data_IF_696328816822
#
_entry.id   IF_696328816822
#
_cell.length_a   1.000
_cell.length_b   1.000
_cell.length_c   1.000
_cell.angle_alpha   90.00
_cell.angle_beta   90.00
_cell.angle_gamma   90.00
#
_symmetry.space_group_name_H-M   'P 1'
#
loop_
_entity.id
_entity.type
_entity.pdbx_description
1 polymer ?
#
# COMPACT_ATOMS: atom_id res chain seq x y z
N UNK A 1 -58.09 36.25 -3.58
CA UNK A 1 -58.81 35.07 -2.69
C UNK A 1 -58.16 34.50 -2.03
N UNK A 2 -58.52 34.93 -0.94
CA UNK A 2 -58.26 35.30 0.71
C UNK A 2 -58.49 34.17 1.39
N UNK A 3 -58.41 33.59 2.42
CA UNK A 3 -58.55 32.59 3.60
C UNK A 3 -57.74 33.43 4.63
N UNK A 4 -58.23 34.36 5.81
CA UNK A 4 -58.43 34.47 7.24
C UNK A 4 -57.92 33.57 8.26
N UNK A 5 -57.40 34.18 9.08
CA UNK A 5 -57.21 33.44 10.48
C UNK A 5 -58.21 33.37 11.45
N UNK A 6 -58.69 32.47 11.97
CA UNK A 6 -59.64 32.48 13.29
C UNK A 6 -58.94 31.71 14.02
N UNK A 7 -58.55 32.71 15.42
CA UNK A 7 -58.42 32.44 17.06
C UNK A 7 -59.37 32.15 17.34
N UNK A 8 -59.59 31.36 18.82
CA UNK A 8 -60.49 30.85 19.15
C UNK A 8 -60.07 30.48 20.63
N UNK A 9 -59.78 30.83 21.84
CA UNK A 9 -59.09 31.10 23.45
C UNK A 9 -60.39 30.35 24.25
N UNK A 10 -60.03 29.26 24.80
CA UNK A 10 -60.98 28.86 25.52
C UNK A 10 -60.26 28.50 27.05
N UNK A 11 -60.39 29.22 27.92
CA UNK A 11 -59.21 28.42 29.54
C UNK A 11 -60.76 27.75 29.95
N UNK A 12 -60.11 26.99 30.62
CA UNK A 12 -59.82 25.94 32.02
C UNK A 12 -59.75 24.91 32.42
N UNK A 13 -59.06 24.68 33.70
CA UNK A 13 -58.67 23.16 33.74
C UNK A 13 -57.41 23.31 34.57
N UNK A 14 -57.42 23.97 35.74
CA UNK A 14 -56.05 23.44 36.45
C UNK A 14 -56.47 22.46 37.64
N UNK A 15 -55.43 21.24 37.13
CA UNK A 15 -55.75 19.60 37.89
C UNK A 15 -54.11 19.43 38.70
N UNK A 16 -54.18 19.66 39.87
CA UNK A 16 -53.24 19.50 40.47
C UNK A 16 -52.69 17.83 40.61
N UNK A 17 -51.18 17.24 40.32
CA UNK A 17 -51.18 15.73 40.63
C UNK A 17 -50.13 15.98 40.82
N UNK A 18 -49.69 14.99 42.36
CA UNK A 18 -48.68 14.72 43.06
C UNK A 18 -47.69 14.34 42.52
N UNK A 19 -46.31 14.53 43.13
CA UNK A 19 -44.92 14.65 42.62
C UNK A 19 -44.92 13.07 43.58
N UNK A 20 -44.52 12.16 42.24
CA UNK A 20 -43.78 10.80 42.94
C UNK A 20 -42.27 11.26 42.08
N UNK A 21 -41.49 11.17 43.78
CA UNK A 21 -40.22 10.83 43.55
C UNK A 21 -39.61 9.83 43.31
N UNK A 22 -39.16 9.46 41.96
CA UNK A 22 -38.93 8.00 41.38
C UNK A 22 -37.13 8.45 41.66
N UNK A 23 -36.69 7.64 42.71
CA UNK A 23 -35.41 7.67 42.91
C UNK A 23 -34.80 6.89 41.59
N UNK A 24 -33.87 7.26 40.10
CA UNK A 24 -33.37 6.58 39.39
C UNK A 24 -31.96 6.44 40.05
N UNK A 25 -32.09 4.74 39.98
CA UNK A 25 -30.60 4.81 40.84
C UNK A 25 -29.85 4.54 39.35
N UNK A 26 -29.31 5.98 39.38
CA UNK A 26 -27.85 5.74 38.56
C UNK A 26 -26.81 4.50 38.46
N UNK A 27 -27.33 2.98 37.63
CA UNK A 27 -26.44 1.80 37.59
C UNK A 27 -25.05 2.73 36.70
N UNK A 28 -24.04 2.90 37.36
CA UNK A 28 -22.78 3.26 37.21
C UNK A 28 -22.43 1.96 35.89
N UNK A 29 -22.47 2.24 34.81
CA UNK A 29 -21.93 1.22 33.62
C UNK A 29 -20.57 0.84 34.04
N UNK A 30 -19.69 0.11 34.15
CA UNK A 30 -18.39 -0.19 34.24
C UNK A 30 -17.76 0.74 32.76
N UNK A 31 -17.07 1.62 33.02
CA UNK A 31 -15.87 2.35 31.96
C UNK A 31 -15.47 0.89 31.35
N UNK A 32 -16.09 1.07 29.92
CA UNK A 32 -14.56 0.24 29.00
C UNK A 32 -13.67 1.06 29.39
N UNK A 33 -12.69 0.66 29.64
CA UNK A 33 -11.15 1.03 29.01
C UNK A 33 -11.48 1.18 28.09
N UNK A 34 -11.35 2.58 27.15
CA UNK A 34 -10.96 2.71 25.38
C UNK A 34 -9.44 2.14 26.04
N UNK A 35 -9.33 0.80 25.11
CA UNK A 35 -8.43 0.73 24.79
C UNK A 35 -7.37 1.44 23.74
N UNK A 36 -6.72 1.91 23.66
CA UNK A 36 -6.23 3.14 23.18
C UNK A 36 -5.81 2.87 21.83
N UNK A 37 -6.61 2.26 21.24
CA UNK A 37 -5.92 1.81 19.84
C UNK A 37 -4.84 2.50 19.43
N UNK A 38 -3.66 1.83 18.96
CA UNK A 38 -2.16 2.59 18.55
C UNK A 38 -2.68 2.33 17.29
N UNK A 39 -3.85 3.28 16.81
CA UNK A 39 -4.49 3.52 15.45
C UNK A 39 -3.05 4.21 14.37
N UNK A 40 -2.76 3.27 13.34
CA UNK A 40 -1.75 4.32 12.29
C UNK A 40 -2.71 4.19 11.16
N UNK A 41 -2.08 4.86 9.75
CA UNK A 41 -2.26 4.88 8.69
C UNK A 41 -1.51 4.12 8.08
N UNK A 42 -2.05 3.15 7.49
CA UNK A 42 -1.10 2.41 6.09
C UNK A 42 -1.69 3.20 4.78
N UNK A 43 -0.44 2.99 3.90
CA UNK A 43 -0.48 3.38 2.87
C UNK A 43 0.18 2.42 2.04
N UNK A 44 -0.04 1.63 0.95
CA UNK A 44 0.17 0.23 0.44
C UNK A 44 0.63 0.82 -0.85
N UNK A 45 1.56 0.66 -1.06
CA UNK A 45 2.16 0.87 -2.78
C UNK A 45 2.25 0.06 -3.39
N UNK A 46 1.45 -0.50 -4.37
CA UNK A 46 1.73 -1.11 -5.91
C UNK A 46 2.61 -1.69 -6.10
N UNK A 47 3.32 -2.50 -6.79
CA UNK A 47 4.02 -2.84 -7.61
C UNK A 47 4.39 -2.75 -8.72
N UNK A 48 5.08 -3.20 -9.87
CA UNK A 48 4.71 -2.77 -11.55
C UNK A 48 4.01 -3.22 -11.94
N UNK A 49 3.04 -3.19 -13.23
CA UNK A 49 1.85 -3.44 -13.85
C UNK A 49 0.56 -3.58 -13.27
N UNK A 50 0.75 -3.65 -11.71
CA UNK A 50 -0.08 -3.46 -11.06
C UNK A 50 -1.04 -2.18 -10.78
N UNK A 51 -2.09 -2.01 -9.99
CA UNK A 51 -2.74 -0.61 -9.64
C UNK A 51 -2.87 -0.97 -8.04
N UNK A 52 -3.60 0.04 -7.45
CA UNK A 52 -4.01 -0.12 -5.83
C UNK A 52 -5.14 -1.62 -5.98
N UNK A 53 -5.82 -1.41 -6.74
CA UNK A 53 -6.79 -2.86 -6.65
C UNK A 53 -6.21 -4.13 -6.24
N UNK A 54 -4.63 -4.08 -6.05
CA UNK A 54 -4.01 -5.26 -5.66
C UNK A 54 -4.51 -5.33 -4.18
N UNK A 55 -4.44 -4.41 -3.68
CA UNK A 55 -4.30 -4.97 -2.20
C UNK A 55 -6.18 -5.08 -1.54
N UNK A 56 -6.83 -5.35 -2.87
CA UNK A 56 -8.51 -5.67 -2.31
C UNK A 56 -8.71 -6.47 -1.40
N UNK A 57 -7.56 -7.36 -0.98
CA UNK A 57 -7.89 -8.75 -0.25
C UNK A 57 -7.67 -7.86 1.27
N UNK A 58 -6.16 -7.44 1.15
CA UNK A 58 -5.28 -6.89 2.29
C UNK A 58 -6.22 -5.60 3.19
N UNK A 59 -6.97 -4.64 2.28
CA UNK A 59 -7.36 -3.77 2.89
C UNK A 59 -8.17 -3.58 4.09
N UNK A 60 -9.51 -4.35 3.66
CA UNK A 60 -10.31 -4.63 4.83
C UNK A 60 -9.72 -4.79 6.25
N UNK A 61 -8.67 -6.12 5.58
CA UNK A 61 -8.33 -7.00 7.48
C UNK A 61 -7.83 -5.67 8.06
N UNK A 62 -6.81 -5.07 7.51
CA UNK A 62 -6.12 -3.60 8.24
C UNK A 62 -7.80 -2.68 8.92
N UNK A 63 -8.17 -2.41 8.05
CA UNK A 63 -9.79 -1.17 8.52
C UNK A 63 -10.01 -2.07 9.47
N UNK A 64 -10.53 -3.81 9.55
CA UNK A 64 -11.25 -4.38 10.37
C UNK A 64 -10.56 -4.29 11.60
N UNK A 65 -9.44 -3.75 12.09
CA UNK A 65 -8.58 -3.93 13.32
C UNK A 65 -8.25 -2.06 13.64
N UNK A 66 -9.10 -1.37 12.75
CA UNK A 66 -8.98 -0.01 13.44
C UNK A 66 -7.91 0.82 12.33
N UNK A 67 -7.59 0.72 11.79
CA UNK A 67 -6.48 1.39 10.86
C UNK A 67 -7.19 2.04 9.86
N UNK A 68 -6.69 3.27 9.02
CA UNK A 68 -6.59 3.84 7.97
C UNK A 68 -5.93 3.30 6.83
N UNK A 69 -6.82 2.81 5.74
CA UNK A 69 -5.62 2.33 5.07
C UNK A 69 -6.30 3.00 3.48
N UNK A 70 -4.79 3.39 2.45
CA UNK A 70 -4.76 4.26 1.81
C UNK A 70 -4.05 3.11 0.43
N UNK A 71 -4.61 2.86 -0.61
CA UNK A 71 -4.16 2.45 -1.64
C UNK A 71 -4.33 2.54 -3.19
N UNK A 72 -2.86 3.73 -3.52
CA UNK A 72 -3.05 4.98 -4.01
C UNK A 72 -2.66 3.88 -5.47
N UNK A 73 -3.41 4.22 -7.08
CA UNK A 73 -2.90 3.86 -7.97
C UNK A 73 -1.20 4.72 -8.75
N UNK A 74 -0.19 4.37 -8.69
CA UNK A 74 0.83 5.19 -9.43
C UNK A 74 0.27 5.45 -10.61
N UNK A 75 0.83 6.91 -11.20
CA UNK A 75 0.30 7.30 -12.33
C UNK A 75 1.08 6.44 -13.71
N UNK A 76 -0.37 6.38 -14.40
CA UNK A 76 0.26 5.39 -15.51
C UNK A 76 -0.32 3.92 -15.64
N UNK A 77 -0.30 3.16 -14.51
CA UNK A 77 -0.99 2.12 -14.37
C UNK A 77 -2.16 1.48 -13.80
N UNK A 78 -2.47 0.63 -13.67
CA UNK A 78 -4.14 0.13 -12.84
C UNK A 78 -4.94 0.55 -13.77
N UNK A 79 -6.22 1.65 -13.54
CA UNK A 79 -7.13 2.32 -13.75
C UNK A 79 -6.64 4.09 -14.02
N UNK A 80 -5.29 3.96 -13.75
CA UNK A 80 -4.64 5.41 -14.09
C UNK A 80 -3.76 5.04 -15.68
N UNK A 81 -3.80 3.90 -16.07
CA UNK A 81 -2.82 3.78 -17.47
C UNK A 81 -3.24 4.59 -18.34
N UNK A 82 -4.43 5.23 -18.72
CA UNK A 82 -4.81 6.00 -20.02
C UNK A 82 -4.27 7.51 -19.74
N UNK A 83 -3.09 7.53 -18.66
CA UNK A 83 -2.14 8.94 -18.22
C UNK A 83 -1.20 8.13 -18.82
N UNK A 84 -0.43 6.84 -19.35
CA UNK A 84 0.58 6.75 -19.53
C UNK A 84 1.09 7.51 -20.76
N UNK A 85 2.75 7.93 -20.00
CA UNK A 85 3.52 8.12 -21.28
C UNK A 85 4.76 8.09 -21.15
N UNK A 86 5.62 8.36 -21.73
CA UNK A 86 7.08 8.02 -22.05
C UNK A 86 7.67 8.84 -20.64
N UNK A 87 7.81 10.17 -20.53
CA UNK A 87 8.42 11.08 -19.49
C UNK A 87 7.76 10.18 -17.59
N UNK A 88 7.20 9.61 -17.82
CA UNK A 88 6.79 8.63 -16.18
C UNK A 88 7.66 8.33 -15.82
N UNK A 89 8.50 8.34 -15.25
CA UNK A 89 9.32 7.90 -14.35
C UNK A 89 9.44 7.88 -12.55
N UNK A 90 10.27 7.08 -11.74
CA UNK A 90 10.30 7.07 -10.87
C UNK A 90 10.13 8.33 -9.90
N UNK A 91 10.10 9.51 -10.19
CA UNK A 91 9.89 10.77 -9.62
C UNK A 91 8.53 10.67 -9.64
N UNK A 92 7.75 10.27 -10.55
CA UNK A 92 6.33 10.81 -10.75
C UNK A 92 5.58 10.12 -9.64
N UNK A 93 5.99 8.67 -9.62
CA UNK A 93 5.57 7.77 -8.85
C UNK A 93 5.27 8.22 -7.40
N UNK A 94 6.62 8.61 -7.28
CA UNK A 94 7.14 9.57 -5.56
C UNK A 94 6.52 10.07 -5.29
N UNK A 95 5.97 11.13 -6.18
CA UNK A 95 4.82 12.51 -5.89
C UNK A 95 3.68 12.15 -6.17
N UNK A 96 2.97 11.11 -6.81
CA UNK A 96 1.77 10.58 -6.54
C UNK A 96 1.56 10.20 -5.20
N UNK A 97 2.08 9.72 -4.36
CA UNK A 97 2.15 8.98 -2.79
C UNK A 97 2.70 10.21 -2.20
N UNK A 98 3.28 11.12 -2.33
CA UNK A 98 3.79 12.24 -1.39
C UNK A 98 2.41 13.39 -1.49
N UNK A 99 1.93 13.34 -2.66
CA UNK A 99 1.01 14.26 -2.41
C UNK A 99 -0.55 13.68 -1.92
N UNK A 100 -0.69 12.03 -1.75
CA UNK A 100 -1.64 11.45 -1.04
C UNK A 100 -1.47 11.81 0.11
N UNK A 101 -0.22 11.64 1.09
CA UNK A 101 0.50 11.86 2.46
C UNK A 101 -0.10 13.58 2.53
N UNK A 102 0.72 14.38 1.77
CA UNK A 102 -0.26 15.72 1.53
C UNK A 102 -1.43 16.34 1.75
N UNK A 103 -2.19 15.89 0.71
CA UNK A 103 -3.30 16.11 0.27
C UNK A 103 -4.52 15.31 1.39
N UNK A 104 -4.48 14.46 1.89
CA UNK A 104 -5.61 13.92 2.94
C UNK A 104 -4.44 14.03 4.05
N UNK A 105 -3.16 15.28 4.33
CA UNK A 105 -2.87 15.34 5.75
C UNK A 105 -2.54 14.22 6.52
N UNK A 106 -1.81 13.15 6.09
CA UNK A 106 -1.35 12.38 6.31
C UNK A 106 -0.13 12.14 7.65
N UNK A 107 -0.41 11.81 8.64
CA UNK A 107 0.75 11.11 9.90
C UNK A 107 0.79 9.93 10.58
N UNK A 108 2.03 9.83 11.02
CA UNK A 108 2.34 8.19 11.85
C UNK A 108 2.15 7.39 10.50
N UNK A 109 2.52 7.18 9.58
CA UNK A 109 2.29 6.62 8.09
C UNK A 109 2.95 5.32 8.13
N UNK A 110 2.69 4.11 8.60
CA UNK A 110 2.89 2.89 8.08
C UNK A 110 3.51 2.47 6.24
N UNK A 111 4.24 3.14 6.13
CA UNK A 111 4.67 2.54 4.48
C UNK A 111 5.39 1.75 3.62
N UNK A 112 4.12 1.04 3.19
CA UNK A 112 4.02 -0.66 2.62
C UNK A 112 4.48 -0.15 1.01
N UNK A 113 5.90 -0.94 0.96
CA UNK A 113 6.10 -1.13 -1.18
C UNK A 113 6.81 -2.49 -1.27
N UNK A 114 5.83 -2.58 -2.26
CA UNK A 114 6.01 -4.27 -3.02
C UNK A 114 6.73 -3.88 -3.92
N UNK A 115 7.83 -4.97 -4.54
CA UNK A 115 8.49 -5.09 -5.07
C UNK A 115 9.14 -4.43 -5.92
N UNK A 116 8.78 -3.49 -7.05
CA UNK A 116 9.30 -2.36 -7.74
C UNK A 116 9.00 -0.95 -6.50
N UNK A 117 8.39 -1.14 -6.05
CA UNK A 117 7.77 0.19 -5.26
C UNK A 117 8.68 0.26 -3.53
N UNK A 118 9.96 -0.60 -3.81
CA UNK A 118 10.79 -0.65 -2.86
C UNK A 118 11.36 0.65 -2.91
N UNK A 119 12.01 1.23 -4.16
CA UNK A 119 12.31 2.28 -4.57
C UNK A 119 11.46 3.69 -4.67
N UNK A 120 10.36 3.48 -5.07
CA UNK A 120 9.35 4.25 -4.76
C UNK A 120 9.15 5.07 -3.02
N UNK A 121 8.72 3.75 -2.51
CA UNK A 121 8.86 3.99 -1.10
C UNK A 121 10.49 4.81 -0.50
N UNK A 122 11.50 4.50 -0.71
CA UNK A 122 12.81 4.56 -0.47
C UNK A 122 12.79 6.48 -0.78
N UNK A 123 12.08 7.10 -1.69
CA UNK A 123 12.41 8.30 -2.23
C UNK A 123 11.17 8.94 -1.95
N UNK A 124 10.18 8.34 -1.09
CA UNK A 124 9.00 9.53 -0.44
C UNK A 124 9.67 9.38 1.14
N UNK A 125 10.43 8.26 1.29
CA UNK A 125 11.10 8.42 2.55
C UNK A 125 12.30 9.66 3.03
N UNK A 126 13.08 9.72 1.94
CA UNK A 126 13.67 10.90 1.44
C UNK A 126 13.32 12.55 1.98
N UNK A 127 12.31 12.56 1.30
CA UNK A 127 11.29 13.65 1.14
C UNK A 127 10.90 14.20 2.31
N UNK A 128 9.60 13.16 2.48
CA UNK A 128 8.80 13.25 3.77
C UNK A 128 9.05 12.27 4.82
N UNK A 129 10.11 12.29 5.63
CA UNK A 129 10.59 11.06 6.32
C UNK A 129 9.69 11.45 7.72
N UNK A 130 9.10 12.51 8.36
CA UNK A 130 8.49 13.34 8.84
C UNK A 130 6.82 12.71 9.60
N UNK A 131 6.75 12.44 8.53
CA UNK A 131 5.08 12.19 8.02
C UNK A 131 4.88 10.44 8.40
N UNK A 132 6.38 9.62 8.49
CA UNK A 132 6.31 8.42 8.48
C UNK A 132 6.77 7.81 9.83
N UNK A 133 6.19 6.99 10.47
CA UNK A 133 6.90 5.71 11.36
C UNK A 133 7.54 4.68 11.08
N UNK A 134 7.22 3.80 10.18
CA UNK A 134 7.68 2.85 9.56
C UNK A 134 7.48 2.59 8.60
N UNK A 135 8.47 1.74 7.51
CA UNK A 135 8.69 1.26 6.11
C UNK A 135 8.59 -0.21 6.24
N UNK A 136 7.86 -0.36 5.18
CA UNK A 136 7.96 -2.09 5.04
C UNK A 136 8.26 -2.34 3.63
N UNK A 137 9.56 -3.27 3.58
CA UNK A 137 9.46 -3.46 2.34
C UNK A 137 9.26 -4.90 1.81
N UNK A 138 8.27 -5.20 1.32
CA UNK A 138 7.36 -6.41 1.04
C UNK A 138 8.28 -7.23 -0.48
N UNK A 139 8.95 -8.09 -0.15
CA UNK A 139 9.73 -8.65 -1.32
C UNK A 139 10.14 -7.70 -2.42
N UNK A 140 10.81 -6.94 -1.81
CA UNK A 140 10.97 -5.02 -2.88
C UNK A 140 12.65 -4.83 -2.47
N UNK A 141 12.83 -3.75 -3.66
CA UNK A 141 14.13 -3.37 -3.99
C UNK A 141 14.32 -2.74 -3.05
N UNK A 142 15.37 -2.56 -2.44
CA UNK A 142 16.33 -1.43 -1.66
C UNK A 142 17.18 -0.88 -2.50
N UNK A 143 17.03 0.17 -3.39
CA UNK A 143 18.44 0.82 -3.62
C UNK A 143 19.06 1.85 -3.06
N UNK A 144 19.92 1.93 -3.14
CA UNK A 144 21.13 3.01 -2.59
C UNK A 144 20.76 3.96 -2.90
N UNK A 145 21.58 5.24 -2.76
CA UNK A 145 21.37 6.50 -2.76
C UNK A 145 22.41 6.29 -4.56
N UNK A 146 21.59 7.23 -5.30
CA UNK A 146 21.93 7.24 -7.03
C UNK A 146 21.70 6.38 -7.66
N UNK A 147 21.17 5.06 -7.09
CA UNK A 147 21.14 3.43 -7.99
C UNK A 147 19.54 3.53 -7.96
N UNK A 148 19.64 3.17 -9.50
CA UNK A 148 18.51 2.69 -10.44
C UNK A 148 18.34 1.39 -9.88
N UNK A 149 17.07 0.90 -10.32
CA UNK A 149 16.65 -0.85 -10.26
C UNK A 149 17.09 -1.42 -10.94
N UNK A 150 17.61 -0.99 -12.28
CA UNK A 150 18.73 -1.77 -13.38
C UNK A 150 19.41 -1.74 -13.25
N UNK A 151 20.37 -0.88 -12.49
CA UNK A 151 21.76 -1.03 -11.71
C UNK A 151 21.70 -2.32 -10.75
N UNK A 152 20.60 -2.88 -10.30
CA UNK A 152 20.34 -4.24 -9.40
C UNK A 152 20.38 -5.50 -10.25
N UNK A 153 19.38 -5.89 -11.28
CA UNK A 153 18.81 -6.16 -12.23
C UNK A 153 20.08 -6.89 -12.60
N UNK A 154 20.26 -8.02 -13.10
CA UNK A 154 20.95 -9.02 -13.23
C UNK A 154 21.52 -8.62 -15.27
N UNK A 155 22.71 -8.50 -15.80
CA UNK A 155 22.54 -8.21 -16.88
C UNK A 155 21.84 -8.85 -18.01
N UNK A 156 21.67 -10.26 -17.84
CA UNK A 156 21.07 -10.58 -18.55
C UNK A 156 19.01 -10.66 -18.89
N UNK A 157 19.01 -10.39 -17.53
CA UNK A 157 17.57 -9.88 -17.25
C UNK A 157 17.45 -8.37 -18.16
N UNK A 158 18.26 -7.33 -17.20
CA UNK A 158 18.53 -5.96 -18.09
C UNK A 158 18.28 -6.65 -19.59
N UNK A 159 19.15 -6.86 -20.14
CA UNK A 159 18.81 -7.51 -21.98
C UNK A 159 17.50 -7.86 -22.00
N UNK A 160 16.78 -8.69 -21.51
CA UNK A 160 15.44 -9.08 -22.08
C UNK A 160 14.66 -8.22 -21.73
N UNK A 161 14.79 -7.24 -20.68
CA UNK A 161 13.59 -6.56 -20.73
C UNK A 161 13.63 -5.42 -21.26
N UNK A 162 15.13 -4.56 -21.84
CA UNK A 162 15.26 -3.99 -23.13
C UNK A 162 14.73 -4.35 -24.28
N UNK A 163 15.06 -5.32 -24.19
CA UNK A 163 14.63 -6.17 -25.99
C UNK A 163 12.76 -6.26 -25.97
N UNK A 164 12.10 -6.34 -24.90
CA UNK A 164 10.68 -6.78 -24.78
C UNK A 164 10.02 -5.23 -25.14
N UNK A 165 10.88 -4.02 -24.22
CA UNK A 165 10.34 -2.81 -24.16
C UNK A 165 10.59 -2.50 -25.67
N UNK A 166 11.55 -2.62 -26.73
CA UNK A 166 11.51 -2.54 -27.84
C UNK A 166 10.83 -3.00 -28.71
N UNK A 167 10.53 -4.07 -28.69
CA UNK A 167 9.95 -5.12 -29.89
C UNK A 167 8.09 -4.87 -29.45
N UNK A 168 7.68 -4.48 -28.12
CA UNK A 168 6.34 -4.78 -27.66
C UNK A 168 6.09 -3.70 -27.04
N UNK A 169 6.74 -2.87 -26.29
CA UNK A 169 6.55 -1.62 -25.53
C UNK A 169 6.58 -0.37 -26.04
N UNK A 170 6.47 0.00 -27.49
CA UNK A 170 6.86 0.93 -28.35
C UNK A 170 7.70 1.94 -27.99
N UNK A 171 8.98 1.34 -27.18
CA UNK A 171 10.40 1.76 -27.16
C UNK A 171 10.28 2.56 -25.30
N UNK A 172 9.23 2.07 -24.55
CA UNK A 172 9.07 2.58 -23.31
C UNK A 172 7.85 2.17 -22.14
N UNK A 173 7.42 1.31 -23.04
CA UNK A 173 6.84 0.56 -21.88
C UNK A 173 7.28 -0.83 -21.81
N UNK A 174 7.16 -1.50 -20.38
CA UNK A 174 7.61 -2.91 -20.10
C UNK A 174 6.31 -3.65 -20.41
N UNK A 175 5.78 -4.37 -20.91
CA UNK A 175 4.71 -4.93 -20.85
C UNK A 175 4.99 -6.13 -19.97
N UNK A 176 5.73 -7.09 -19.81
CA UNK A 176 5.61 -7.92 -18.61
C UNK A 176 7.37 -8.01 -17.84
N UNK A 177 7.44 -8.98 -16.96
CA UNK A 177 8.28 -9.32 -16.44
C UNK A 177 9.61 -10.25 -17.42
N UNK A 178 8.51 -11.57 -17.98
CA UNK A 178 9.16 -12.52 -18.55
C UNK A 178 8.42 -12.78 -20.02
N UNK A 179 8.97 -13.80 -20.97
CA UNK A 179 8.60 -13.78 -22.35
C UNK A 179 7.37 -14.27 -22.04
N UNK A 180 7.15 -15.58 -21.08
CA UNK A 180 5.72 -16.12 -21.21
C UNK A 180 4.46 -15.36 -21.22
N UNK A 181 3.80 -16.04 -21.53
CA UNK A 181 1.94 -15.11 -21.59
C UNK A 181 2.01 -15.10 -20.38
N UNK A 182 1.55 -14.34 -19.44
CA UNK A 182 0.89 -13.71 -18.20
C UNK A 182 0.41 -14.61 -17.10
N UNK A 183 -1.02 -15.35 -17.72
CA UNK A 183 -1.46 -16.47 -17.24
C UNK A 183 -0.08 -17.72 -16.73
N UNK A 184 0.35 -17.99 -17.79
CA UNK A 184 1.40 -19.25 -17.55
C UNK A 184 2.34 -18.54 -16.22
N UNK A 185 2.84 -17.15 -16.73
CA UNK A 185 3.87 -16.61 -15.63
C UNK A 185 2.80 -16.20 -14.35
N UNK A 186 1.85 -16.39 -14.04
CA UNK A 186 0.95 -16.27 -12.79
C UNK A 186 0.81 -17.28 -11.88
N UNK A 187 0.72 -18.54 -12.83
CA UNK A 187 0.50 -19.86 -12.72
C UNK A 187 1.73 -20.61 -12.27
N UNK A 188 2.76 -20.17 -13.25
CA UNK A 188 4.11 -21.42 -12.66
C UNK A 188 5.11 -20.27 -11.87
N UNK A 189 5.70 -19.10 -11.82
CA UNK A 189 6.39 -18.59 -11.54
C UNK A 189 5.84 -17.73 -10.03
N UNK A 190 4.63 -16.57 -10.38
CA UNK A 190 3.89 -16.37 -8.84
C UNK A 190 2.99 -17.25 -8.34
N UNK A 191 2.82 -18.48 -8.71
CA UNK A 191 2.06 -19.87 -8.05
C UNK A 191 0.74 -19.64 -7.43
N UNK A 192 0.32 -17.96 -8.42
CA UNK A 192 -1.70 -18.04 -8.37
C UNK A 192 -2.13 -19.22 -8.90
N UNK A 193 -2.35 -20.12 -7.84
CA UNK A 193 -2.94 -21.44 -8.89
C UNK A 193 -4.55 -21.32 -8.76
N UNK A 194 -5.33 -20.71 -7.48
CA UNK A 194 -6.67 -20.39 -7.72
C UNK A 194 -6.81 -19.85 -9.29
N UNK A 195 -8.11 -19.98 -9.83
CA UNK A 195 -8.22 -19.78 -11.46
C UNK A 195 -8.79 -18.15 -11.25
N UNK A 196 -9.66 -18.13 -10.40
CA UNK A 196 -10.60 -16.76 -10.17
C UNK A 196 -9.92 -15.79 -9.97
N UNK A 197 -8.53 -15.85 -9.02
CA UNK A 197 -7.74 -15.00 -8.61
C UNK A 197 -6.91 -14.84 -10.13
N UNK A 198 -6.31 -15.49 -10.75
CA UNK A 198 -5.57 -15.24 -11.50
C UNK A 198 -6.62 -14.57 -13.04
N UNK A 199 -7.17 -14.95 -13.09
CA UNK A 199 -8.13 -14.07 -14.01
C UNK A 199 -8.85 -12.54 -13.65
N UNK A 200 -8.45 -12.75 -12.56
CA UNK A 200 -9.12 -11.16 -11.95
C UNK A 200 -7.72 -10.00 -11.90
N UNK A 201 -6.73 -10.91 -12.15
CA UNK A 201 -4.86 -10.07 -12.14
C UNK A 201 -5.14 -9.90 -13.98
N UNK A 202 -5.33 -11.08 -14.47
CA UNK A 202 -4.79 -10.78 -15.70
C UNK A 202 -5.75 -9.79 -16.39
N UNK A 203 -6.88 -9.57 -15.99
CA UNK A 203 -8.13 -8.06 -16.62
C UNK A 203 -7.57 -6.84 -16.08
N UNK A 204 -6.71 -6.88 -14.84
CA UNK A 204 -6.10 -5.86 -14.52
C UNK A 204 -4.55 -5.33 -14.64
N UNK A 205 -3.98 -6.33 -14.69
CA UNK A 205 -2.62 -5.96 -15.52
C UNK A 205 -2.08 -5.07 -16.53
N UNK A 206 -1.54 -4.18 -16.04
CA UNK A 206 -0.78 -2.91 -17.42
C UNK A 206 0.51 -3.14 -17.35
N UNK A 207 0.91 -2.48 -18.32
CA UNK A 207 1.95 -2.33 -19.15
C UNK A 207 2.52 -1.54 -18.08
N UNK A 208 4.27 -1.45 -17.75
CA UNK A 208 5.32 -0.29 -16.93
C UNK A 208 5.75 1.07 -18.09
N UNK A 209 5.69 2.32 -17.28
CA UNK A 209 6.48 2.89 -17.35
C UNK A 209 7.95 2.30 -17.83
N UNK A 210 9.16 2.07 -18.23
CA UNK A 210 9.87 1.40 -18.13
C UNK A 210 10.97 2.22 -17.50
N UNK A 211 10.87 3.80 -17.70
CA UNK A 211 11.68 4.88 -17.15
C UNK A 211 11.92 4.61 -15.32
N UNK A 212 10.41 4.02 -15.06
CA UNK A 212 10.68 3.84 -13.44
C UNK A 212 11.76 3.10 -13.14
N UNK A 213 12.00 2.51 -14.04
CA UNK A 213 12.99 1.20 -13.33
C UNK A 213 14.35 1.82 -13.70
N UNK A 214 14.72 2.81 -14.73
CA UNK A 214 16.06 3.69 -15.37
C UNK A 214 15.93 4.81 -14.42
N UNK A 215 15.47 5.19 -13.79
CA UNK A 215 15.57 6.55 -13.08
C UNK A 215 16.10 6.38 -11.28
N UNK A 216 17.65 6.86 -10.58
CA UNK A 216 17.96 6.77 -9.87
C UNK A 216 17.22 7.22 -8.56
N UNK A 217 17.10 6.44 -7.82
CA UNK A 217 16.32 7.14 -6.24
C UNK A 217 17.35 8.05 -5.55
N UNK A 218 17.10 8.55 -4.97
CA UNK A 218 17.25 9.65 -4.02
C UNK A 218 17.76 9.20 -2.38
N UNK A 219 18.41 9.03 -1.87
CA UNK A 219 18.37 8.29 -0.06
C UNK A 219 19.31 9.12 0.45
N UNK A 220 19.59 10.27 0.75
CA UNK A 220 20.55 11.18 1.39
C UNK A 220 19.69 11.88 2.62
N UNK A 221 18.92 11.59 3.00
CA UNK A 221 18.25 12.15 3.98
C UNK A 221 18.21 11.21 5.41
N UNK A 222 19.13 11.72 6.31
CA UNK A 222 19.64 11.39 7.63
C UNK A 222 18.42 11.38 8.36
N UNK A 223 17.56 12.14 8.49
CA UNK A 223 15.96 11.40 9.10
C UNK A 223 15.53 9.86 8.87
N UNK A 224 15.38 9.84 7.12
CA UNK A 224 15.07 8.91 6.54
C UNK A 224 15.59 7.42 7.53
N UNK A 225 16.94 7.97 7.40
CA UNK A 225 17.84 6.82 8.00
C UNK A 225 17.26 6.23 9.17
N UNK A 226 17.11 6.95 10.30
CA UNK A 226 16.47 6.78 11.35
C UNK A 226 14.91 5.67 11.24
N UNK A 227 14.36 6.05 10.18
CA UNK A 227 13.02 5.36 10.29
C UNK A 227 13.07 3.68 10.38
N UNK A 228 12.42 3.19 11.37
CA UNK A 228 11.99 1.86 11.81
C UNK A 228 11.95 1.30 10.13
N UNK A 229 12.42 -0.18 10.20
CA UNK A 229 12.47 -0.98 8.52
C UNK A 229 11.81 -2.14 8.96
N UNK A 230 11.29 -3.01 7.95
CA UNK A 230 10.90 -4.51 7.82
C UNK A 230 11.40 -4.62 6.46
N UNK A 231 11.87 -5.83 6.63
CA UNK A 231 11.98 -6.97 4.79
C UNK A 231 10.94 -8.10 4.84
N UNK A 232 10.30 -7.91 4.82
CA UNK A 232 9.36 -9.16 4.35
C UNK A 232 9.96 -10.13 2.70
N UNK A 233 10.25 -11.61 3.52
CA UNK A 233 10.83 -12.10 2.41
C UNK A 233 9.24 -13.22 1.96
N UNK A 234 8.95 -12.81 0.83
CA UNK A 234 8.98 -14.53 -0.07
C UNK A 234 9.41 -15.38 -0.13
N UNK A 235 9.44 -16.86 -0.07
CA UNK A 235 9.98 -17.72 0.43
C UNK A 235 10.07 -18.91 -0.88
N UNK A 236 8.22 -18.48 -1.65
CA UNK A 236 8.58 -19.53 -2.96
C UNK A 236 8.58 -19.06 -3.94
N UNK A 237 9.74 -17.63 -4.04
CA UNK A 237 9.68 -17.06 -5.41
C UNK A 237 11.39 -16.71 -5.04
N UNK A 238 12.21 -17.89 -6.00
CA UNK A 238 13.30 -17.71 -5.23
C UNK A 238 13.93 -16.50 -6.81
N UNK A 239 15.01 -15.58 -5.90
CA UNK A 239 15.14 -14.24 -6.39
C UNK A 239 16.53 -13.34 -5.50
N UNK A 240 17.50 -13.85 -6.10
CA UNK A 240 18.57 -13.68 -5.50
C UNK A 240 19.07 -12.33 -5.38
N UNK A 241 18.24 -10.76 -6.19
CA UNK A 241 18.32 -9.44 -5.79
C UNK A 241 17.49 -9.78 -4.13
N UNK A 242 16.49 -9.87 -4.25
CA UNK A 242 15.74 -9.40 -2.80
C UNK A 242 16.06 -10.79 -2.17
N UNK A 243 16.88 -12.03 -2.04
CA UNK A 243 17.77 -12.88 -1.20
C UNK A 243 19.30 -11.93 -0.07
N UNK A 244 19.69 -10.83 -1.19
CA UNK A 244 21.07 -10.09 -0.86
C UNK A 244 20.45 -8.55 0.31
N UNK A 245 18.79 -8.66 0.05
CA UNK A 245 18.62 -7.34 0.98
C UNK A 245 18.45 -7.85 2.13
N UNK A 246 17.15 -9.28 1.84
CA UNK A 246 16.99 -9.78 3.40
C UNK A 246 17.96 -10.41 3.89
N UNK A 247 19.19 -10.74 3.92
CA UNK A 247 20.68 -10.81 4.54
C UNK A 247 21.28 -9.16 4.98
N UNK A 248 20.61 -8.57 3.92
CA UNK A 248 21.12 -7.31 4.67
C UNK A 248 20.16 -6.61 6.14
N UNK A 249 18.75 -6.73 5.98
CA UNK A 249 17.86 -6.71 6.97
C UNK A 249 18.79 -7.37 7.99
N UNK A 250 18.77 -8.39 7.78
CA UNK A 250 18.97 -10.01 9.20
C UNK A 250 20.11 -9.10 9.98
N UNK A 251 21.12 -8.42 9.26
CA UNK A 251 22.12 -8.07 9.75
C UNK A 251 22.44 -6.52 10.46
N UNK A 252 21.38 -5.44 9.64
CA UNK A 252 21.48 -4.49 10.13
C UNK A 252 20.58 -4.12 11.52
N UNK A 253 21.26 -3.54 12.33
CA UNK A 253 20.39 -2.63 13.23
C UNK A 253 19.40 -1.74 12.95
N UNK A 254 18.29 -1.43 13.69
CA UNK A 254 17.10 -0.67 13.44
C UNK A 254 16.33 -1.33 12.19
N UNK A 255 16.44 -2.90 11.63
CA UNK A 255 15.90 -3.64 10.68
C UNK A 255 15.58 -4.21 11.26
N UNK A 256 13.62 -4.86 11.07
CA UNK A 256 13.39 -6.21 11.44
C UNK A 256 13.48 -6.99 9.80
N UNK A 257 13.60 -8.20 9.88
CA UNK A 257 13.18 -9.47 8.96
C UNK A 257 11.69 -9.71 8.99
N UNK A 258 11.19 -10.01 8.22
CA UNK A 258 10.13 -10.92 8.52
C UNK A 258 10.30 -12.05 7.00
N UNK A 259 9.34 -13.42 7.33
CA UNK A 259 9.57 -14.14 6.18
C UNK A 259 7.88 -14.57 6.25
N UNK A 260 7.44 -14.79 4.45
CA UNK A 260 6.19 -15.82 4.22
C UNK A 260 6.46 -17.07 3.22
N UNK A 261 5.83 -18.13 3.73
CA UNK A 261 5.87 -19.17 2.89
C UNK A 261 5.20 -19.08 1.84
N UNK A 262 5.31 -18.22 0.76
CA UNK A 262 4.34 -18.05 -0.25
C UNK A 262 5.48 -17.62 -1.22
N UNK A 263 4.40 -17.02 -2.67
CA UNK A 263 5.38 -16.69 -3.74
C UNK A 263 5.56 -14.99 -3.82
N UNK A 264 5.51 -14.32 -4.66
CA UNK A 264 5.81 -12.88 -4.74
C UNK A 264 4.38 -11.99 -4.28
N UNK A 265 3.18 -12.75 -4.76
CA UNK A 265 1.97 -11.86 -4.61
C UNK A 265 1.05 -12.21 -3.18
N UNK A 266 1.61 -12.03 -2.05
CA UNK A 266 1.05 -11.82 -1.05
C UNK A 266 -0.12 -11.61 -0.37
N UNK A 267 -0.29 -10.91 -1.13
CA UNK A 267 -1.48 -9.69 -0.93
C UNK A 267 -2.76 -10.53 -2.33
N UNK A 268 -2.70 -11.28 -2.96
CA UNK A 268 -3.69 -12.35 -3.28
C UNK A 268 -3.78 -14.02 -2.62
N UNK A 269 -2.32 -14.52 -2.37
CA UNK A 269 -2.55 -15.55 -1.79
C UNK A 269 -2.89 -15.59 -0.94
N UNK A 270 -1.87 -14.91 -0.02
CA UNK A 270 -1.76 -15.19 2.01
C UNK A 270 -2.05 -13.22 2.93
N UNK A 271 -3.30 -13.14 2.10
CA UNK A 271 -3.65 -11.71 3.05
C UNK A 271 -3.97 -12.06 4.30
N UNK A 272 -4.37 -13.04 5.30
CA UNK A 272 -4.37 -12.57 6.22
C UNK A 272 -3.11 -12.88 7.06
N UNK A 273 -2.05 -13.49 6.60
CA UNK A 273 -0.62 -13.88 6.94
C UNK A 273 -0.09 -12.07 6.81
N UNK A 274 -0.10 -12.00 5.34
CA UNK A 274 0.51 -10.78 5.28
C UNK A 274 0.14 -9.62 6.17
N UNK A 275 -1.26 -9.30 6.01
CA UNK A 275 -1.72 -8.58 7.73
C UNK A 275 -1.40 -8.69 8.53
N UNK A 276 -1.02 -10.11 9.49
CA UNK A 276 -0.81 -10.37 10.37
C UNK A 276 0.79 -9.49 10.72
N UNK A 277 1.14 -9.74 9.69
CA UNK A 277 2.91 -9.25 9.95
C UNK A 277 3.19 -7.32 9.41
N UNK A 278 2.22 -6.87 8.83
CA UNK A 278 2.18 -5.12 8.83
C UNK A 278 1.56 -4.46 9.76
N UNK A 279 0.53 -5.75 11.03
CA UNK A 279 0.06 -5.16 11.91
C UNK A 279 1.66 -5.37 12.69
N UNK A 280 2.19 -6.06 12.78
CA UNK A 280 3.35 -6.35 13.93
C UNK A 280 4.81 -5.07 13.38
N UNK A 281 4.66 -4.83 12.88
CA UNK A 281 5.36 -3.88 11.98
C UNK A 281 5.13 -1.99 12.48
N UNK A 282 3.58 -2.04 12.90
CA UNK A 282 2.95 -0.88 13.20
C UNK A 282 3.11 -0.83 15.16
N UNK A 283 3.84 -1.76 15.95
CA UNK A 283 3.88 -1.95 16.79
C UNK A 283 5.33 -2.04 17.70
#
# INVERSE_FOLDING_TARGET
>A
MGWTLDADMSRRGILVAAAACATVATMKIPGSKAQTSNKVTYVLVHPAWHGGWCWKKVSPLLRDRGHDVYTPTLTGLGERSHLAHAEIGLETHIQDVVNVLMYEELGRVVLVGHSSSGAVITGIADRVPEQLVHLVYLDAFVPADGQAMMDIIPPDRRQGMEQRVQAEGKGWLLPSLAPAPWDQFLREAWHITDEADRQWMLARLTPTPFKVFKDPVRRSSPAAEKLARTFIRCLQWPNPMFDRYAETARRTTGWRYRELPTSHEPFVTHPQELTNLLLEAAA
#
